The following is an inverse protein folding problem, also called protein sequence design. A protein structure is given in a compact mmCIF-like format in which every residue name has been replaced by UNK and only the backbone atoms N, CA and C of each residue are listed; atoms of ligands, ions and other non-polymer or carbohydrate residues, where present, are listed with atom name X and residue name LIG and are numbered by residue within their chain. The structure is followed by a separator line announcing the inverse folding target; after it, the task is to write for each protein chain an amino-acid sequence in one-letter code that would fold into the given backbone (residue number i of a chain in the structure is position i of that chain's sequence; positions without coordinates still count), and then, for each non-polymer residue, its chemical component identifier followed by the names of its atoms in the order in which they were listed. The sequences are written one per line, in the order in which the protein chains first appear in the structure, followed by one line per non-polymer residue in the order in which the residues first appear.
data_IF_740796107752
#
_entry.id   IF_740796107752
#
_cell.length_a   1.000
_cell.length_b   1.000
_cell.length_c   1.000
_cell.angle_alpha   90.00
_cell.angle_beta   90.00
_cell.angle_gamma   90.00
#
_symmetry.space_group_name_H-M   'P 1'
#
loop_
_entity.id
_entity.type
_entity.pdbx_description
1 polymer ?
#
# COMPACT_ATOMS: atom_id res chain seq x y z
N UNK A 1 -33.55 -15.32 5.46
CA UNK A 1 -32.97 -13.73 5.86
C UNK A 1 -31.54 -14.19 6.80
N UNK A 2 -31.61 -15.60 7.52
CA UNK A 2 -30.27 -16.03 7.40
C UNK A 2 -29.35 -16.39 6.57
N UNK A 3 -30.05 -17.37 5.74
CA UNK A 3 -29.05 -17.39 4.36
C UNK A 3 -28.66 -16.74 3.59
N UNK A 4 -29.71 -15.32 3.08
CA UNK A 4 -28.88 -13.96 2.66
C UNK A 4 -27.90 -13.28 3.32
N UNK A 5 -28.25 -13.34 5.05
CA UNK A 5 -27.04 -12.67 5.42
C UNK A 5 -25.64 -13.67 5.68
N UNK A 6 -25.66 -14.91 5.48
CA UNK A 6 -24.41 -15.78 5.28
C UNK A 6 -23.89 -15.65 3.84
N UNK A 7 -24.54 -15.13 2.88
CA UNK A 7 -24.24 -15.22 1.49
C UNK A 7 -23.47 -13.84 1.46
N UNK A 8 -24.01 -12.71 2.22
CA UNK A 8 -23.26 -11.64 2.48
C UNK A 8 -21.85 -11.62 2.94
N UNK A 9 -21.93 -12.00 4.09
CA UNK A 9 -21.06 -12.45 4.94
C UNK A 9 -19.88 -13.28 4.37
N UNK A 10 -20.35 -14.24 3.39
CA UNK A 10 -18.82 -15.18 2.59
C UNK A 10 -18.72 -14.29 1.42
N UNK A 11 -19.35 -13.65 0.43
CA UNK A 11 -19.02 -12.44 0.26
C UNK A 11 -18.10 -11.60 0.63
N UNK A 12 -18.03 -10.98 1.69
CA UNK A 12 -17.53 -10.06 2.60
C UNK A 12 -15.97 -10.62 2.81
N UNK A 13 -15.80 -12.24 3.65
CA UNK A 13 -14.52 -13.12 3.84
C UNK A 13 -13.64 -13.04 1.72
N UNK A 14 -14.41 -13.55 0.75
CA UNK A 14 -13.66 -13.66 -0.06
C UNK A 14 -12.91 -12.66 -0.71
N UNK A 15 -13.87 -11.07 -0.65
CA UNK A 15 -13.29 -10.19 -0.87
C UNK A 15 -12.01 -9.57 0.18
N UNK A 16 -11.73 -9.93 1.40
CA UNK A 16 -10.93 -9.89 2.02
C UNK A 16 -10.04 -10.73 1.63
N UNK A 17 -10.14 -11.86 1.43
CA UNK A 17 -9.22 -13.09 1.32
C UNK A 17 -8.60 -12.57 0.44
N UNK A 18 -8.60 -11.96 -0.64
CA UNK A 18 -8.19 -11.49 -2.13
C UNK A 18 -7.65 -10.21 -1.78
N UNK A 19 -7.94 -9.69 -0.98
CA UNK A 19 -7.48 -8.02 -0.72
C UNK A 19 -5.72 -8.67 0.42
N UNK A 20 -6.19 -9.86 1.00
CA UNK A 20 -4.75 -10.44 1.75
C UNK A 20 -3.80 -11.08 0.97
N UNK A 21 -3.96 -11.63 -0.02
CA UNK A 21 -3.22 -12.23 -0.89
C UNK A 21 -2.94 -11.08 -1.46
N UNK A 22 -3.56 -9.85 -2.29
CA UNK A 22 -3.13 -8.88 -3.41
C UNK A 22 -1.91 -8.15 -1.80
N UNK A 23 -1.87 -7.71 -0.95
CA UNK A 23 -0.76 -7.54 0.20
C UNK A 23 0.49 -8.24 0.13
N UNK A 24 0.16 -9.67 0.69
CA UNK A 24 1.24 -10.86 0.24
C UNK A 24 2.09 -10.64 -1.05
N UNK A 25 1.29 -10.58 -2.19
CA UNK A 25 2.09 -10.42 -3.15
C UNK A 25 3.13 -8.89 -3.36
N UNK A 26 2.59 -7.93 -2.59
CA UNK A 26 2.99 -6.84 -2.88
C UNK A 26 4.35 -6.64 -1.93
N UNK A 27 4.14 -7.63 -0.55
CA UNK A 27 5.39 -7.36 0.00
C UNK A 27 6.23 -8.54 -0.65
N UNK A 28 5.61 -9.94 -1.27
CA UNK A 28 6.97 -10.59 -2.30
C UNK A 28 7.66 -9.30 -3.10
N UNK A 29 7.02 -9.16 -3.82
CA UNK A 29 7.74 -7.78 -5.13
C UNK A 29 8.58 -7.21 -4.36
N UNK A 30 8.32 -6.38 -2.87
CA UNK A 30 9.08 -5.19 -2.50
C UNK A 30 10.48 -6.16 -1.94
N UNK A 31 10.59 -7.19 -1.96
CA UNK A 31 11.81 -7.71 -1.17
C UNK A 31 12.74 -7.57 -1.24
N UNK A 32 13.08 -7.39 -2.82
CA UNK A 32 14.13 -7.29 -3.74
C UNK A 32 13.96 -5.93 -4.00
N UNK A 33 13.30 -5.29 -3.95
CA UNK A 33 12.93 -4.11 -4.73
C UNK A 33 13.53 -2.77 -4.17
N UNK A 34 14.57 -1.98 -4.85
CA UNK A 34 15.24 -0.62 -3.91
C UNK A 34 14.66 0.44 -4.49
N UNK A 35 13.94 0.15 -5.21
CA UNK A 35 13.89 1.98 -6.56
C UNK A 35 12.50 2.24 -5.95
N UNK A 36 12.71 3.49 -6.00
CA UNK A 36 11.32 4.43 -5.08
C UNK A 36 10.48 4.01 -6.53
N UNK A 37 10.66 4.33 -7.60
CA UNK A 37 9.50 4.42 -8.84
C UNK A 37 8.51 2.63 -8.76
N UNK A 38 9.44 1.93 -8.86
CA UNK A 38 8.80 0.34 -9.11
C UNK A 38 8.36 0.44 -7.22
N UNK A 39 8.81 0.65 -5.83
CA UNK A 39 8.32 0.23 -5.00
C UNK A 39 6.71 0.95 -5.30
N UNK A 40 7.05 2.58 -4.97
CA UNK A 40 5.16 3.37 -5.35
C UNK A 40 4.54 2.55 -6.51
N UNK A 41 4.89 2.21 -7.41
CA UNK A 41 4.09 1.19 -8.76
C UNK A 41 3.55 0.11 -8.24
N UNK A 42 4.41 -0.54 -7.38
CA UNK A 42 4.15 -2.02 -7.00
C UNK A 42 2.97 -1.42 -5.94
N UNK A 43 2.76 -0.77 -4.88
CA UNK A 43 2.00 -0.44 -3.81
C UNK A 43 0.72 -0.38 -4.43
N UNK A 44 0.93 0.90 -5.52
CA UNK A 44 -0.67 1.63 -6.05
C UNK A 44 -1.04 0.66 -7.43
N UNK A 45 -0.30 -0.32 -7.74
CA UNK A 45 -1.26 -1.72 -8.40
C UNK A 45 -1.89 -2.53 -7.09
N UNK A 46 -1.27 -2.79 -6.02
CA UNK A 46 -1.75 -3.73 -5.29
C UNK A 46 -3.07 -3.30 -4.21
N UNK A 47 -2.50 -1.80 -4.03
CA UNK A 47 -3.54 -0.80 -2.48
C UNK A 47 -4.26 0.11 -3.33
N UNK A 48 -3.74 0.30 -4.49
CA UNK A 48 -4.11 1.84 -5.34
C UNK A 48 -3.68 2.85 -4.76
N UNK A 49 -4.14 3.85 -5.74
CA UNK A 49 -3.20 5.50 -5.20
C UNK A 49 -3.57 6.28 -4.15
N UNK A 50 -4.89 5.84 -3.28
CA UNK A 50 -5.14 6.83 -2.56
C UNK A 50 -4.18 6.18 -1.24
N UNK A 51 -4.82 4.77 -1.11
CA UNK A 51 -4.20 3.92 0.24
C UNK A 51 -1.96 4.06 -0.02
N UNK A 52 -1.43 4.02 -1.22
CA UNK A 52 -0.05 4.25 -1.82
C UNK A 52 0.07 5.12 -0.79
N UNK A 53 -0.22 6.45 -1.26
CA UNK A 53 0.07 8.26 -0.63
C UNK A 53 -0.06 8.06 1.21
N UNK A 54 -1.38 7.69 1.66
CA UNK A 54 -1.25 7.29 3.00
C UNK A 54 -0.65 6.81 3.90
N UNK A 55 0.17 5.73 3.03
CA UNK A 55 1.28 4.21 3.92
C UNK A 55 2.49 5.28 3.87
N UNK A 56 2.62 6.08 2.87
CA UNK A 56 4.09 6.70 2.61
C UNK A 56 4.28 8.01 3.26
N UNK A 57 2.61 8.75 3.72
CA UNK A 57 2.55 9.69 4.79
C UNK A 57 2.63 9.15 5.77
N UNK A 58 2.18 8.43 6.48
CA UNK A 58 2.76 7.93 7.46
C UNK A 58 4.35 7.34 8.03
N UNK A 59 4.79 6.75 6.55
CA UNK A 59 5.79 6.51 7.03
C UNK A 59 6.93 7.72 7.16
N UNK A 60 6.57 8.84 6.22
CA UNK A 60 7.30 10.05 6.01
C UNK A 60 6.78 10.45 7.63
N UNK A 61 6.03 10.41 8.14
CA UNK A 61 5.67 11.21 10.24
C UNK A 61 6.65 10.39 10.81
N UNK A 62 6.10 9.11 10.27
CA UNK A 62 7.25 7.82 11.57
C UNK A 62 8.69 8.44 11.56
N UNK A 63 9.03 8.85 10.46
CA UNK A 63 10.89 8.97 10.34
C UNK A 63 11.48 10.16 10.13
N UNK A 64 10.51 11.17 10.83
CA UNK A 64 10.47 12.84 10.46
C UNK A 64 10.81 13.70 9.48
N UNK A 65 10.55 12.85 8.40
CA UNK A 65 10.69 13.40 6.94
C UNK A 65 9.75 14.59 7.09
N UNK A 66 9.71 16.06 6.72
CA UNK A 66 9.29 16.99 6.22
C UNK A 66 8.78 17.40 4.61
N UNK A 67 7.86 15.90 4.63
CA UNK A 67 7.27 16.28 3.04
C UNK A 67 5.87 15.53 3.28
N UNK A 68 5.02 16.52 2.64
CA UNK A 68 3.43 16.34 2.28
C UNK A 68 3.01 15.34 1.42
N UNK A 69 2.92 14.12 1.18
CA UNK A 69 2.68 13.37 -0.16
C UNK A 69 1.03 13.86 -0.52
N UNK A 70 1.14 14.74 -1.88
CA UNK A 70 -0.16 14.89 -2.39
C UNK A 70 0.19 14.55 -3.98
N UNK A 71 1.04 14.03 -4.36
CA UNK A 71 1.84 13.96 -5.52
C UNK A 71 2.32 12.24 -5.43
N UNK A 72 2.64 11.86 -6.83
CA UNK A 72 3.23 11.21 -6.73
C UNK A 72 5.08 11.25 -6.67
N UNK A 73 5.48 12.26 -6.75
CA UNK A 73 6.50 13.11 -6.84
C UNK A 73 6.98 13.31 -5.29
N UNK A 74 6.08 13.62 -4.48
CA UNK A 74 6.64 13.71 -2.96
C UNK A 74 6.40 12.17 -2.26
N UNK A 75 6.10 11.72 -3.19
CA UNK A 75 5.78 10.06 -2.56
C UNK A 75 7.28 9.85 -2.95
N UNK A 76 7.73 9.84 -4.00
CA UNK A 76 9.25 9.07 -4.07
C UNK A 76 10.25 9.92 -3.85
N UNK A 77 10.25 11.69 -3.40
CA UNK A 77 11.16 11.82 -2.58
C UNK A 77 11.16 11.57 -1.22
N UNK A 78 10.00 11.03 -0.65
CA UNK A 78 9.92 10.33 0.75
C UNK A 78 10.85 8.90 0.60
N UNK A 79 10.39 8.37 -0.24
CA UNK A 79 10.73 6.61 -0.27
C UNK A 79 12.53 6.65 -0.73
N UNK A 80 12.75 8.08 -1.02
CA UNK A 80 14.31 8.14 -1.55
C UNK A 80 15.22 8.42 -0.32
N UNK A 81 14.54 9.65 0.51
CA UNK A 81 14.52 9.97 2.16
C UNK A 81 15.33 8.57 3.08
N UNK A 82 14.20 7.59 2.73
CA UNK A 82 14.05 6.40 3.41
C UNK A 82 15.14 5.71 3.11
N UNK A 83 15.71 5.79 2.00
CA UNK A 83 16.93 4.90 1.76
C UNK A 83 18.53 5.37 2.24
N UNK A 84 18.35 6.76 2.62
CA UNK A 84 19.51 7.22 3.18
C UNK A 84 19.73 7.47 4.62
N UNK A 85 18.26 6.53 5.26
CA UNK A 85 18.63 6.33 6.99
C UNK A 85 18.84 5.23 7.01
#
# INVERSE_FOLDING_TARGET
MAEEIIKILRRKHSFLSAMIEGVEYAMKELEEESKPEKIYSTLTVFLGEFPTKKLIQDLADENGIEVRVRTKEDALTVLRSLREI
#
